data_IF_696801119951
#
_entry.id   IF_696801119951
#
_cell.length_a   1.000
_cell.length_b   1.000
_cell.length_c   1.000
_cell.angle_alpha   90.00
_cell.angle_beta   90.00
_cell.angle_gamma   90.00
#
_symmetry.space_group_name_H-M   'P 1'
#
loop_
_entity.id
_entity.type
_entity.pdbx_description
1 polymer ?
#
# COMPACT_ATOMS: atom_id res chain seq x y z
N UNK A 1 -7.62 22.68 -19.18
CA UNK A 1 -7.59 21.89 -20.16
C UNK A 1 -8.79 21.92 -20.85
N UNK A 2 -8.69 21.89 -22.45
CA UNK A 2 -9.69 22.09 -23.22
C UNK A 2 -10.70 20.39 -23.62
N UNK A 3 -9.70 19.49 -22.91
CA UNK A 3 -10.43 18.49 -23.77
C UNK A 3 -10.15 17.54 -22.61
N UNK A 4 -11.21 16.37 -22.71
CA UNK A 4 -10.91 15.11 -21.74
C UNK A 4 -10.35 14.35 -21.90
N UNK A 5 -9.24 13.88 -20.94
CA UNK A 5 -8.20 12.77 -20.90
C UNK A 5 -8.53 11.70 -20.62
N UNK A 6 -7.94 10.44 -21.52
CA UNK A 6 -8.56 9.30 -20.35
C UNK A 6 -6.80 8.30 -20.59
N UNK A 7 -7.11 7.34 -19.47
CA UNK A 7 -5.67 7.17 -18.85
C UNK A 7 -6.45 5.43 -18.82
N UNK A 8 -5.53 4.55 -19.35
CA UNK A 8 -5.81 3.32 -19.21
C UNK A 8 -5.49 2.64 -17.69
N UNK A 9 -6.49 2.12 -16.92
CA UNK A 9 -5.95 1.63 -15.76
C UNK A 9 -6.99 0.77 -15.39
N UNK A 10 -6.54 0.01 -14.32
CA UNK A 10 -7.17 -1.58 -13.03
C UNK A 10 -7.64 -0.80 -12.20
N UNK A 11 -8.33 -1.04 -12.28
CA UNK A 11 -9.76 -0.77 -10.49
C UNK A 11 -9.56 -2.15 -9.39
N UNK A 12 -8.72 -2.57 -8.56
CA UNK A 12 -8.14 -3.95 -8.53
C UNK A 12 -8.41 -3.64 -6.69
N UNK A 13 -9.02 -4.25 -5.83
CA UNK A 13 -8.55 -4.49 -4.49
C UNK A 13 -7.34 -5.50 -4.24
N UNK A 14 -6.75 -5.01 -2.87
CA UNK A 14 -5.34 -5.50 -2.42
C UNK A 14 -5.81 -5.57 -0.78
N UNK A 15 -5.70 -7.30 -0.36
CA UNK A 15 -6.31 -6.85 1.18
C UNK A 15 -7.48 -6.15 1.36
N UNK A 16 -7.70 -5.72 2.47
CA UNK A 16 -9.07 -4.81 3.01
C UNK A 16 -8.56 -3.47 1.92
N UNK A 17 -8.15 -3.43 0.87
CA UNK A 17 -7.71 -1.97 0.43
C UNK A 17 -8.25 -1.83 -0.86
N UNK A 18 -8.40 -0.89 -1.82
CA UNK A 18 -8.52 -0.66 -3.12
C UNK A 18 -7.92 0.76 -3.95
N UNK A 19 -7.34 0.28 -5.14
CA UNK A 19 -6.56 1.42 -5.60
C UNK A 19 -6.71 1.22 -6.92
N UNK A 20 -6.60 2.26 -7.51
CA UNK A 20 -6.66 2.59 -9.34
C UNK A 20 -4.77 2.24 -9.24
N UNK A 21 -4.70 1.29 -10.25
CA UNK A 21 -3.64 0.75 -10.65
C UNK A 21 -3.32 1.30 -12.19
N UNK A 22 -2.08 1.68 -12.50
CA UNK A 22 -1.63 2.22 -14.18
C UNK A 22 -0.29 1.62 -14.13
N UNK A 23 0.00 1.77 -15.84
CA UNK A 23 1.24 0.92 -15.76
C UNK A 23 1.92 2.28 -16.26
N UNK A 24 2.81 2.54 -15.79
CA UNK A 24 4.11 3.54 -15.76
C UNK A 24 3.72 4.34 -17.12
N UNK A 25 3.89 3.54 -18.20
CA UNK A 25 3.66 3.94 -19.79
C UNK A 25 2.71 4.70 -19.86
N UNK A 26 1.91 4.50 -19.38
CA UNK A 26 0.30 4.93 -19.52
C UNK A 26 0.17 6.76 -19.24
N UNK A 27 1.13 6.75 -18.17
CA UNK A 27 1.43 8.26 -17.69
C UNK A 27 2.31 9.23 -18.17
N UNK A 28 2.15 10.76 -17.95
CA UNK A 28 3.08 11.07 -18.75
C UNK A 28 4.67 10.75 -18.10
N UNK A 29 5.79 11.08 -18.72
CA UNK A 29 6.91 10.98 -18.45
C UNK A 29 7.41 11.70 -17.45
N UNK A 30 6.32 12.72 -17.35
CA UNK A 30 6.86 14.20 -16.57
C UNK A 30 6.40 13.35 -15.51
N UNK A 31 6.85 13.01 -14.38
CA UNK A 31 6.48 12.64 -13.38
C UNK A 31 5.72 13.36 -12.32
N UNK A 32 5.76 14.90 -12.40
CA UNK A 32 5.54 16.21 -11.50
C UNK A 32 4.09 16.36 -12.49
N UNK A 33 3.48 15.90 -13.18
CA UNK A 33 2.15 15.52 -13.61
C UNK A 33 1.22 15.12 -12.94
N UNK A 34 1.98 13.89 -12.21
CA UNK A 34 1.25 12.64 -11.58
C UNK A 34 0.22 13.20 -10.41
N UNK A 35 0.77 13.97 -9.60
CA UNK A 35 -0.69 14.18 -8.97
C UNK A 35 -1.62 15.07 -8.88
N UNK A 36 -1.63 15.95 -9.73
CA UNK A 36 -2.18 16.54 -10.58
C UNK A 36 -3.42 15.22 -11.15
N UNK A 37 -2.88 14.52 -11.68
CA UNK A 37 -3.72 13.07 -12.11
C UNK A 37 -4.24 12.51 -10.98
N UNK A 38 -3.64 11.94 -10.22
CA UNK A 38 -4.13 11.44 -9.02
C UNK A 38 -5.08 11.48 -8.02
N UNK A 39 -4.84 13.05 -7.77
CA UNK A 39 -5.84 13.81 -7.34
C UNK A 39 -7.41 13.75 -8.07
N UNK A 40 -7.13 14.34 -9.52
CA UNK A 40 -8.64 14.04 -10.29
C UNK A 40 -9.39 12.67 -10.19
N UNK A 41 -8.25 11.41 -10.68
CA UNK A 41 -8.36 10.47 -10.36
C UNK A 41 -9.39 9.73 -9.47
N UNK A 42 -8.95 10.55 -8.25
CA UNK A 42 -9.69 10.06 -6.76
C UNK A 42 -10.87 11.31 -6.48
N UNK A 43 -10.94 12.17 -7.20
CA UNK A 43 -12.49 13.15 -6.73
C UNK A 43 -11.54 13.78 -5.53
N UNK A 44 -10.52 14.46 -5.76
CA UNK A 44 -9.99 15.07 -4.29
C UNK A 44 -9.75 16.47 -4.26
N UNK A 45 -9.88 17.45 -3.52
CA UNK A 45 -10.52 17.29 -2.51
C UNK A 45 -11.92 17.20 -2.67
N UNK A 46 -12.40 16.57 -1.76
CA UNK A 46 -14.00 16.18 -1.82
C UNK A 46 -14.27 15.12 -0.64
N UNK A 47 -15.27 15.25 0.57
CA UNK A 47 -15.28 14.23 1.31
C UNK A 47 -15.67 12.93 0.83
N UNK A 48 -16.93 13.03 -0.41
CA UNK A 48 -17.46 12.03 -0.95
C UNK A 48 -16.85 11.56 -2.11
N UNK A 49 -15.52 12.19 -2.76
CA UNK A 49 -14.88 11.86 -3.90
C UNK A 49 -15.52 11.29 -5.21
N UNK A 50 -16.90 12.15 -5.09
CA UNK A 50 -18.25 11.74 -6.07
C UNK A 50 -17.62 11.93 -7.82
N UNK A 51 -16.54 13.09 -8.13
CA UNK A 51 -16.34 13.18 -9.36
C UNK A 51 -14.85 12.38 -9.41
N UNK A 52 -14.46 11.25 -9.30
CA UNK A 52 -13.93 10.14 -9.19
C UNK A 52 -14.09 8.85 -8.65
N UNK A 53 -12.67 8.36 -8.48
CA UNK A 53 -12.94 6.97 -8.47
C UNK A 53 -12.00 6.49 -6.72
N UNK A 54 -12.22 7.05 -6.11
CA UNK A 54 -12.19 7.12 -4.38
C UNK A 54 -13.52 6.88 -3.73
N UNK A 55 -13.08 6.14 -2.48
CA UNK A 55 -13.75 5.55 -1.70
C UNK A 55 -14.09 6.16 -0.69
N UNK A 56 -14.08 7.24 -0.20
CA UNK A 56 -13.87 8.30 1.08
C UNK A 56 -13.23 7.62 2.60
N UNK A 57 -12.43 7.01 2.21
CA UNK A 57 -11.97 6.59 3.05
C UNK A 57 -10.57 6.91 2.81
N UNK A 58 -9.32 6.32 3.27
CA UNK A 58 -8.27 6.36 3.34
C UNK A 58 -7.89 4.48 2.58
N UNK A 59 -8.45 3.33 3.27
CA UNK A 59 -8.11 2.17 2.39
C UNK A 59 -8.65 1.83 1.04
N UNK A 60 -9.39 3.30 0.24
CA UNK A 60 -10.40 3.29 -0.65
C UNK A 60 -9.80 4.25 -1.63
N UNK A 61 -8.76 5.28 -0.94
CA UNK A 61 -8.18 6.21 -1.86
C UNK A 61 -6.98 5.99 -2.67
N UNK A 62 -6.57 5.49 -3.01
CA UNK A 62 -4.71 4.79 -3.84
C UNK A 62 -4.81 4.61 -4.66
N UNK A 63 -3.31 4.60 -4.93
CA UNK A 63 -2.68 4.56 -6.45
C UNK A 63 -1.74 3.39 -6.19
N UNK A 64 -1.58 2.96 -6.97
CA UNK A 64 -0.27 2.04 -7.32
C UNK A 64 0.25 2.41 -9.23
N UNK A 65 1.30 1.83 -9.24
CA UNK A 65 1.89 2.42 -10.63
C UNK A 65 2.95 1.17 -10.57
N UNK A 66 2.66 0.79 -11.51
CA UNK A 66 3.97 -0.40 -12.20
C UNK A 66 4.43 -0.28 -13.43
N UNK A 67 5.16 -0.53 -13.34
CA UNK A 67 6.20 -0.74 -14.70
C UNK A 67 7.46 -2.45 -14.47
N UNK A 68 8.02 -2.49 -15.72
CA UNK A 68 8.58 -3.65 -15.64
C UNK A 68 10.32 -3.08 -14.73
N UNK A 69 10.27 -4.04 -14.19
CA UNK A 69 12.23 -3.56 -12.97
C UNK A 69 13.48 -3.16 -14.09
N UNK A 70 14.08 -1.91 -13.39
CA UNK A 70 15.48 -1.96 -13.73
C UNK A 70 16.05 -2.17 -12.67
N UNK A 71 15.61 -2.94 -11.39
CA UNK A 71 16.36 -3.21 -10.62
C UNK A 71 16.97 -4.42 -10.17
N UNK A 72 18.24 -4.68 -9.75
CA UNK A 72 18.51 -6.42 -10.46
C UNK A 72 17.76 -7.12 -9.25
N UNK A 73 17.44 -8.75 -9.68
CA UNK A 73 16.46 -9.34 -8.92
C UNK A 73 15.09 -8.95 -8.46
N UNK A 74 14.55 -8.19 -8.98
CA UNK A 74 12.97 -7.37 -9.59
C UNK A 74 12.56 -7.86 -10.71
N UNK A 75 11.26 -8.35 -11.27
CA UNK A 75 10.41 -8.39 -12.04
C UNK A 75 10.01 -6.82 -12.36
N UNK A 76 9.02 -6.14 -11.33
CA UNK A 76 8.34 -5.66 -11.58
C UNK A 76 8.89 -4.13 -10.35
N UNK A 77 8.63 -2.79 -10.65
CA UNK A 77 8.68 -1.59 -10.30
C UNK A 77 7.20 -1.32 -9.23
N UNK A 78 7.20 -1.58 -8.01
CA UNK A 78 5.85 -0.72 -7.59
C UNK A 78 5.96 0.38 -6.70
N UNK A 79 5.67 1.62 -7.24
CA UNK A 79 4.77 2.74 -6.53
C UNK A 79 4.05 3.26 -6.10
N UNK A 80 3.47 3.23 -5.00
CA UNK A 80 2.24 3.59 -4.09
C UNK A 80 2.11 4.86 -3.66
N UNK A 81 1.30 5.04 -4.04
CA UNK A 81 0.79 6.60 -3.02
C UNK A 81 -0.94 6.97 -3.27
N UNK A 82 -0.44 7.31 -1.34
CA UNK A 82 -2.03 7.68 -0.73
C UNK A 82 -2.18 8.95 -0.97
N UNK A 83 -3.72 9.34 -1.27
CA UNK A 83 -4.38 10.11 -2.02
C UNK A 83 -5.48 10.64 -0.94
N UNK A 84 -5.28 11.66 -0.14
CA UNK A 84 -5.85 12.57 0.74
C UNK A 84 -7.17 12.73 -0.20
N UNK A 85 -8.35 12.51 1.02
CA UNK A 85 -9.93 12.93 0.90
C UNK A 85 -10.65 13.90 0.73
N UNK A 86 -10.28 14.99 2.17
CA UNK A 86 -10.43 16.70 2.47
C UNK A 86 -9.15 17.49 2.00
N UNK A 87 -7.98 17.07 1.63
CA UNK A 87 -6.95 18.05 1.27
C UNK A 87 -6.18 17.34 0.04
N UNK A 88 -6.07 18.72 -0.27
CA UNK A 88 -5.20 18.07 -2.30
C UNK A 88 -3.67 17.60 -1.81
N UNK A 89 -3.69 16.79 -1.39
CA UNK A 89 -2.24 16.38 -1.29
C UNK A 89 -2.19 14.61 -1.73
N UNK A 90 -1.41 14.64 -1.92
CA UNK A 90 -0.49 13.13 -2.62
C UNK A 90 0.56 12.53 -1.54
N UNK A 91 0.53 11.68 -0.96
CA UNK A 91 1.53 11.15 0.07
C UNK A 91 2.66 10.11 -0.93
N UNK A 92 3.84 10.64 -0.77
CA UNK A 92 5.08 9.78 -1.89
C UNK A 92 5.74 8.89 -0.73
N UNK A 93 5.58 9.15 0.82
CA UNK A 93 6.35 8.11 1.45
C UNK A 93 5.23 7.05 2.28
N UNK A 94 4.41 7.07 2.43
CA UNK A 94 3.45 5.96 2.53
C UNK A 94 3.84 4.75 1.81
N UNK A 95 3.83 3.27 2.72
CA UNK A 95 3.61 2.41 1.88
C UNK A 95 2.20 1.34 2.58
N UNK A 96 1.97 0.37 1.39
CA UNK A 96 0.52 -0.16 1.85
C UNK A 96 0.74 -1.52 1.32
N UNK A 97 0.89 -2.04 2.25
CA UNK A 97 1.12 -3.64 2.31
C UNK A 97 -0.23 -4.53 1.88
N UNK A 98 -1.25 -3.72 2.04
CA UNK A 98 -3.07 -4.33 1.32
C UNK A 98 -2.76 -4.14 -0.24
N UNK A 99 -1.96 -3.23 -0.57
CA UNK A 99 -2.36 -2.97 -1.77
C UNK A 99 -1.15 -3.70 -2.48
N UNK A 100 0.09 -3.63 -2.03
CA UNK A 100 1.06 -5.08 -2.74
C UNK A 100 0.83 -6.32 -2.73
N UNK A 101 -0.15 -6.76 -2.05
CA UNK A 101 -1.11 -7.98 -2.66
C UNK A 101 -1.53 -7.93 -4.12
N UNK A 102 -1.74 -6.54 -4.46
CA UNK A 102 -2.39 -6.58 -5.71
C UNK A 102 -1.17 -6.52 -6.96
N UNK A 103 -0.01 -6.37 -6.82
CA UNK A 103 0.75 -6.24 -7.52
C UNK A 103 1.44 -7.34 -8.78
N UNK A 104 1.55 -8.74 -7.71
CA UNK A 104 1.82 -10.00 -8.60
C UNK A 104 0.40 -10.68 -9.24
N UNK A 105 -1.00 -10.41 -9.20
CA UNK A 105 -1.80 -10.54 -9.84
C UNK A 105 -1.70 -9.57 -10.97
N UNK A 106 -2.03 -8.37 -10.57
CA UNK A 106 -1.77 -7.28 -11.59
C UNK A 106 -0.78 -7.48 -13.11
N UNK A 107 0.59 -8.17 -12.22
CA UNK A 107 1.75 -7.99 -13.26
C UNK A 107 1.83 -9.46 -14.30
N UNK A 108 1.04 -10.27 -13.24
CA UNK A 108 0.76 -11.84 -13.89
C UNK A 108 -0.55 -11.36 -15.08
N UNK A 109 -1.20 -10.96 -15.03
CA UNK A 109 -2.97 -10.69 -16.38
C UNK A 109 -2.40 -9.48 -17.19
N UNK A 110 -1.67 -8.46 -17.03
CA UNK A 110 -0.87 -7.74 -17.61
C UNK A 110 0.33 -8.59 -18.56
N UNK A 111 0.69 -9.48 -18.38
CA UNK A 111 1.52 -9.60 -18.69
C UNK A 111 3.11 -9.35 -18.61
N UNK A 112 3.50 -8.28 -17.41
CA UNK A 112 4.72 -7.97 -16.94
C UNK A 112 5.36 -9.49 -16.63
N UNK A 113 4.69 -10.06 -16.07
CA UNK A 113 5.45 -11.27 -15.72
C UNK A 113 4.78 -12.48 -16.35
N UNK A 114 5.87 -13.93 -17.11
CA UNK A 114 5.00 -14.93 -17.54
C UNK A 114 4.19 -15.71 -16.48
N UNK A 115 3.02 -16.41 -16.47
CA UNK A 115 2.16 -17.09 -15.83
C UNK A 115 3.18 -18.29 -15.99
N UNK A 116 3.39 -18.80 -14.55
CA UNK A 116 3.48 -20.43 -14.39
C UNK A 116 2.70 -20.72 -13.45
N UNK A 117 2.21 -22.33 -13.94
CA UNK A 117 1.26 -22.73 -12.99
C UNK A 117 1.95 -24.17 -12.26
N UNK A 118 1.32 -24.25 -11.08
CA UNK A 118 0.43 -23.75 -10.26
C UNK A 118 0.56 -22.56 -9.29
N UNK A 119 1.60 -22.04 -9.16
CA UNK A 119 2.10 -20.87 -8.57
C UNK A 119 3.40 -20.49 -9.41
N UNK A 120 3.19 -18.78 -9.55
CA UNK A 120 4.40 -17.37 -9.94
C UNK A 120 4.20 -16.84 -9.10
N UNK A 121 5.74 -16.55 -8.59
CA UNK A 121 6.52 -15.74 -7.59
C UNK A 121 6.71 -14.62 -8.55
N UNK A 122 6.54 -13.46 -8.46
CA UNK A 122 6.74 -12.59 -8.65
C UNK A 122 7.50 -11.78 -7.42
N UNK A 123 8.64 -11.13 -8.04
CA UNK A 123 9.67 -9.94 -7.37
C UNK A 123 9.03 -8.52 -7.17
N UNK A 124 9.05 -7.99 -6.90
CA UNK A 124 8.34 -6.55 -6.21
C UNK A 124 9.54 -5.52 -6.08
N UNK A 125 9.97 -4.97 -6.93
CA UNK A 125 10.86 -3.79 -6.23
C UNK A 125 9.75 -2.73 -5.84
N UNK A 126 9.68 -2.22 -4.12
CA UNK A 126 9.27 -1.02 -3.81
C UNK A 126 9.78 0.14 -3.82
N UNK A 127 9.57 1.13 -4.75
CA UNK A 127 10.25 2.25 -4.91
C UNK A 127 10.10 3.24 -3.63
N UNK A 128 8.78 3.09 -3.01
CA UNK A 128 8.86 4.13 -1.27
C UNK A 128 9.85 3.53 -0.68
N UNK A 129 9.85 2.03 -0.15
CA UNK A 129 10.97 2.32 0.43
C UNK A 129 12.13 1.05 0.37
N UNK A 130 12.28 1.34 -1.30
CA UNK A 130 14.04 0.51 -1.83
C UNK A 130 13.96 -0.87 -1.40
N UNK A 131 12.65 -1.66 -1.19
CA UNK A 131 13.20 -2.93 -0.75
C UNK A 131 11.86 -3.89 -1.61
N UNK A 132 12.57 -5.65 -1.63
CA UNK A 132 12.19 -6.69 -2.62
C UNK A 132 10.97 -6.87 -1.47
N UNK A 133 9.62 -7.16 -2.27
CA UNK A 133 8.17 -8.03 -1.77
C UNK A 133 8.47 -9.08 -3.23
N UNK A 134 8.56 -10.22 -2.08
CA UNK A 134 8.52 -11.70 -3.08
C UNK A 134 6.71 -12.00 -2.91
N UNK A 135 6.40 -12.20 -3.60
CA UNK A 135 4.92 -12.39 -3.82
C UNK A 135 4.76 -13.77 -4.55
N UNK A 136 3.85 -14.85 -4.04
CA UNK A 136 3.76 -16.01 -4.45
C UNK A 136 2.15 -16.07 -4.73
N UNK A 137 1.85 -15.85 -6.10
CA UNK A 137 0.32 -15.93 -6.66
C UNK A 137 0.62 -17.48 -7.52
N UNK A 138 -0.84 -18.41 -6.81
CA UNK A 138 -1.76 -19.10 -7.63
C UNK A 138 -1.95 -18.44 -8.57
N UNK A 139 -1.73 -19.95 -9.71
CA UNK A 139 -2.11 -19.51 -11.19
C UNK A 139 -2.85 -20.29 -11.88
N UNK A 140 -3.73 -20.08 -12.32
CA UNK A 140 -4.65 -20.73 -13.21
C UNK A 140 -5.20 -20.67 -14.64
N UNK A 141 -4.96 -21.60 -15.58
CA UNK A 141 -5.62 -21.21 -17.05
C UNK A 141 -4.51 -19.93 -17.43
N UNK A 142 -3.14 -19.90 -16.99
CA UNK A 142 -2.41 -18.48 -17.58
C UNK A 142 -3.12 -17.65 -16.15
N UNK A 143 -3.95 -17.44 -15.78
CA UNK A 143 -4.39 -16.15 -15.11
C UNK A 143 -3.69 -16.24 -13.58
N UNK A 144 -3.71 -14.83 -12.59
CA UNK A 144 -3.76 -15.12 -11.19
C UNK A 144 -5.19 -15.90 -10.74
N UNK A 145 -5.03 -16.53 -10.10
CA UNK A 145 -6.17 -17.45 -9.82
C UNK A 145 -7.29 -16.43 -8.78
N UNK A 146 -8.47 -16.12 -9.07
CA UNK A 146 -9.25 -15.20 -7.65
C UNK A 146 -9.68 -16.28 -7.00
N UNK A 147 -10.13 -17.36 -7.24
CA UNK A 147 -11.54 -18.19 -6.29
C UNK A 147 -9.86 -18.69 -5.69
N UNK A 148 -10.67 -18.88 -3.95
CA UNK A 148 -10.26 -19.81 -3.49
C UNK A 148 -10.77 -20.04 -1.92
N UNK A 149 -10.03 -20.23 -0.73
CA UNK A 149 -10.94 -20.19 0.41
C UNK A 149 -10.26 -19.47 1.39
N UNK A 150 -9.57 -18.87 1.20
CA UNK A 150 -8.68 -17.73 2.19
C UNK A 150 -9.40 -16.89 2.55
N UNK A 151 -9.65 -16.22 3.49
CA UNK A 151 -10.84 -15.52 4.49
C UNK A 151 -9.57 -14.17 5.01
N UNK A 152 -9.89 -12.97 4.74
CA UNK A 152 -9.64 -11.74 5.05
C UNK A 152 -10.41 -10.86 5.74
N UNK A 153 -10.26 -10.85 6.88
CA UNK A 153 -11.02 -10.45 8.01
C UNK A 153 -11.29 -9.20 7.36
N UNK A 154 -12.53 -8.57 7.63
CA UNK A 154 -12.99 -7.07 7.08
C UNK A 154 -13.49 -7.31 5.31
N UNK A 155 -13.60 -8.14 4.97
CA UNK A 155 -13.63 -8.49 3.58
C UNK A 155 -14.67 -9.55 3.13
N UNK A 156 -15.68 -9.53 2.85
CA UNK A 156 -16.50 -10.57 2.22
C UNK A 156 -16.52 -11.62 1.58
N UNK A 157 -17.28 -12.52 2.14
CA UNK A 157 -16.13 -13.94 0.71
C UNK A 157 -15.32 -14.29 1.34
N UNK A 158 -14.76 -15.02 0.41
CA UNK A 158 -13.49 -15.75 0.22
C UNK A 158 -12.29 -15.63 -0.99
N UNK A 159 -11.20 -15.66 -1.17
CA UNK A 159 -10.40 -15.52 -2.84
C UNK A 159 -9.11 -16.50 -2.13
N UNK A 160 -8.09 -16.34 -3.54
CA UNK A 160 -6.78 -17.70 -3.63
C UNK A 160 -5.87 -16.55 -2.68
N UNK A 161 -4.97 -16.97 -1.73
CA UNK A 161 -4.22 -17.44 -1.13
C UNK A 161 -3.17 -16.28 -1.98
N UNK A 162 -2.78 -15.12 -1.48
CA UNK A 162 -1.77 -14.71 -1.82
C UNK A 162 -0.74 -14.37 -0.45
N UNK A 163 0.70 -14.94 -0.41
CA UNK A 163 1.99 -14.76 0.15
C UNK A 163 2.43 -13.80 0.16
N UNK A 164 2.84 -12.81 0.94
CA UNK A 164 3.97 -11.60 0.80
C UNK A 164 4.99 -11.64 1.56
N UNK A 165 6.48 -11.75 1.35
CA UNK A 165 7.38 -12.02 1.81
C UNK A 165 8.09 -10.54 1.60
N UNK A 166 8.31 -10.28 2.76
CA UNK A 166 8.65 -8.35 2.88
C UNK A 166 10.32 -8.92 3.47
N UNK A 167 11.35 -8.68 2.22
CA UNK A 167 12.53 -8.98 2.25
C UNK A 167 13.60 -8.04 3.01
N UNK A 168 14.26 -8.01 4.00
CA UNK A 168 14.76 -6.99 4.54
C UNK A 168 13.85 -5.91 5.02
N UNK A 169 12.98 -5.78 5.63
CA UNK A 169 12.22 -4.98 5.98
C UNK A 169 12.39 -3.87 6.85
N UNK A 170 13.42 -4.05 7.63
CA UNK A 170 13.77 -2.51 8.77
C UNK A 170 14.73 -1.65 8.16
N UNK A 171 14.65 -0.61 8.52
CA UNK A 171 14.93 0.73 8.62
C UNK A 171 14.41 1.40 6.59
N UNK A 172 13.24 1.16 6.53
CA UNK A 172 12.60 1.60 5.33
C UNK A 172 12.23 2.76 5.12
N UNK A 173 11.83 3.68 5.57
CA UNK A 173 11.85 4.76 6.12
C UNK A 173 12.99 5.51 6.88
N UNK A 174 13.84 5.40 7.82
CA UNK A 174 14.80 5.84 8.44
C UNK A 174 16.26 5.06 8.64
N UNK A 175 16.04 4.16 7.73
CA UNK A 175 17.48 3.41 7.52
C UNK A 175 17.66 2.39 8.84
N UNK A 176 16.93 2.00 9.83
CA UNK A 176 17.53 1.48 10.83
C UNK A 176 16.06 0.69 11.29
N UNK A 177 16.43 -0.21 11.55
CA UNK A 177 15.11 -1.18 12.58
C UNK A 177 14.44 0.02 13.76
N UNK A 178 15.42 -0.25 14.45
CA UNK A 178 15.94 0.80 16.02
C UNK A 178 15.95 2.11 15.49
N UNK A 179 15.19 3.53 14.94
CA UNK A 179 16.06 4.67 14.52
C UNK A 179 16.64 5.44 15.76
N UNK A 180 16.52 5.27 17.06
CA UNK A 180 17.15 5.41 18.27
C UNK A 180 18.65 4.55 18.41
N UNK A 181 18.52 3.41 18.02
CA UNK A 181 19.11 2.36 18.43
C UNK A 181 18.95 1.92 19.55
N UNK A 182 17.62 1.94 20.07
CA UNK A 182 17.33 1.72 21.51
C UNK A 182 15.86 1.33 21.39
N UNK A 183 15.45 0.16 21.99
CA UNK A 183 14.43 -0.51 21.82
C UNK A 183 13.32 -0.11 22.70
N UNK A 184 13.94 1.06 23.73
CA UNK A 184 12.99 1.80 24.28
C UNK A 184 13.27 3.23 24.37
N UNK A 185 12.31 4.47 24.10
CA UNK A 185 13.14 5.80 24.42
C UNK A 185 11.90 5.74 25.57
N UNK A 186 12.26 7.33 26.00
CA UNK A 186 11.54 7.78 26.72
C UNK A 186 11.54 9.55 26.47
N UNK A 187 10.30 9.51 26.46
CA UNK A 187 9.67 11.11 25.54
C UNK A 187 9.13 11.97 26.89
N UNK A 188 8.71 13.44 27.14
CA UNK A 188 8.39 14.02 28.16
C UNK A 188 7.23 14.39 27.17
N UNK A 189 6.03 14.48 27.79
CA UNK A 189 4.58 15.11 27.38
C UNK A 189 4.35 15.96 27.88
N UNK A 190 4.22 17.45 27.53
CA UNK A 190 3.81 18.54 28.15
C UNK A 190 2.48 17.93 28.95
N UNK A 191 1.62 18.55 30.43
CA UNK A 191 1.17 18.17 31.21
C UNK A 191 0.86 16.53 31.59
N UNK A 192 1.78 15.48 31.17
CA UNK A 192 1.37 14.08 31.69
C UNK A 192 2.45 13.66 31.81
N UNK A 193 3.66 14.03 31.85
CA UNK A 193 5.44 13.67 32.51
C UNK A 193 5.89 12.45 31.32
N UNK A 194 6.88 11.90 31.97
CA UNK A 194 7.25 10.64 30.71
C UNK A 194 6.67 9.40 30.76
N UNK A 195 6.78 9.11 29.29
CA UNK A 195 5.92 7.86 28.52
C UNK A 195 7.02 6.79 28.22
N UNK A 196 7.17 6.12 28.30
CA UNK A 196 7.67 5.26 27.63
C UNK A 196 7.38 4.55 26.26
N UNK A 197 8.15 4.40 25.43
CA UNK A 197 7.52 4.40 23.88
C UNK A 197 8.69 3.32 23.03
N UNK A 198 8.51 2.46 22.15
CA UNK A 198 9.45 1.35 21.40
C UNK A 198 9.14 2.55 19.73
N UNK A 199 10.14 2.91 19.02
CA UNK A 199 10.15 3.28 17.82
C UNK A 199 10.85 2.39 16.92
N UNK A 200 10.32 1.62 16.56
CA UNK A 200 10.28 0.67 15.08
C UNK A 200 10.11 0.87 13.70
N UNK A 201 11.20 1.04 12.81
CA UNK A 201 10.77 1.28 11.16
C UNK A 201 11.40 -0.28 10.83
N UNK A 202 9.70 -0.99 10.54
CA UNK A 202 9.59 -2.26 10.20
C UNK A 202 8.71 -1.95 8.46
N UNK A 203 9.64 -1.86 7.37
CA UNK A 203 8.26 -1.47 6.37
C UNK A 203 7.73 -0.28 6.15
N UNK A 204 6.99 0.03 7.62
CA UNK A 204 6.78 1.37 8.17
C UNK A 204 7.33 2.03 9.39
N UNK A 205 7.57 2.95 9.37
CA UNK A 205 8.10 3.66 10.76
C UNK A 205 6.57 4.02 11.75
N UNK A 206 7.25 3.75 12.79
CA UNK A 206 5.86 3.20 13.80
C UNK A 206 6.69 3.50 15.37
N UNK A 207 5.72 4.01 16.19
CA UNK A 207 5.53 4.38 17.84
C UNK A 207 5.11 3.78 18.00
N UNK A 208 4.91 2.61 19.30
CA UNK A 208 4.33 1.99 19.88
C UNK A 208 4.00 2.32 21.08
N UNK A 209 3.18 2.69 21.89
CA UNK A 209 2.91 3.44 23.07
C UNK A 209 2.18 2.26 24.13
N UNK A 210 2.66 2.13 25.04
CA UNK A 210 1.64 1.03 25.99
C UNK A 210 1.05 2.39 26.86
N UNK A 211 -0.51 2.21 26.48
CA UNK A 211 -1.29 2.73 27.23
C UNK A 211 -1.33 2.58 29.06
N UNK A 212 -1.33 2.74 29.96
CA UNK A 212 -1.46 2.18 31.12
C UNK A 212 -3.40 2.01 31.37
N UNK A 213 -3.79 3.37 30.99
CA UNK A 213 -5.37 3.91 30.91
C UNK A 213 -6.24 2.31 30.44
N UNK A 214 -5.33 2.16 29.28
CA UNK A 214 -6.66 1.10 28.56
C UNK A 214 -6.34 -0.20 29.01
N UNK A 215 -5.32 -0.35 29.90
CA UNK A 215 -5.36 -1.67 31.08
C UNK A 215 -5.92 -1.62 32.23
N UNK A 216 -6.33 -0.46 32.85
CA UNK A 216 -7.09 0.12 33.80
C UNK A 216 -8.23 0.64 33.64
N UNK A 217 -8.98 0.83 32.48
CA UNK A 217 -10.24 0.87 32.39
C UNK A 217 -10.84 0.24 31.03
N UNK A 218 -10.75 -1.38 30.88
CA UNK A 218 -11.27 -1.75 29.58
C UNK A 218 -12.43 -1.75 29.45
N UNK A 219 -13.68 -0.64 30.00
CA UNK A 219 -15.08 -0.66 30.16
C UNK A 219 -15.32 0.49 29.82
N UNK A 220 -14.98 1.75 28.61
CA UNK A 220 -14.74 3.09 28.67
C UNK A 220 -15.01 2.86 27.08
N UNK A 221 -14.62 1.83 25.98
CA UNK A 221 -15.04 1.80 24.86
C UNK A 221 -16.01 2.33 24.71
N UNK A 222 -16.77 2.91 24.43
CA UNK A 222 -17.80 3.58 23.79
C UNK A 222 -17.77 3.31 22.46
N UNK A 223 -18.44 2.29 21.68
CA UNK A 223 -18.41 2.23 20.23
C UNK A 223 -18.94 3.98 19.96
N UNK A 224 -17.54 4.90 19.05
CA UNK A 224 -18.09 5.63 18.08
C UNK A 224 -18.80 5.19 17.02
#
# INVERSE_FOLDING_TARGET
MKYMKKYPCVYMRGGTSKAVIFHEKDLPEDKSLWDDIFLKVMGTPDVKQIDGMGGTVSSTSKIAVIAPSKHPGADVDYTFRQVDIVIPNVDHKANCGNIASAVGPFAIDEGLVPAVEPETIVRVFNTNTNKIIEEHIQVENGHAKVHGDEVIRGVPGTGSRIDLFFMDPGGAATGKLFPTGKTRDTFSIPDYGPIEVSIVDCSNAIVFILSLIHISEPTRQEAI
#
